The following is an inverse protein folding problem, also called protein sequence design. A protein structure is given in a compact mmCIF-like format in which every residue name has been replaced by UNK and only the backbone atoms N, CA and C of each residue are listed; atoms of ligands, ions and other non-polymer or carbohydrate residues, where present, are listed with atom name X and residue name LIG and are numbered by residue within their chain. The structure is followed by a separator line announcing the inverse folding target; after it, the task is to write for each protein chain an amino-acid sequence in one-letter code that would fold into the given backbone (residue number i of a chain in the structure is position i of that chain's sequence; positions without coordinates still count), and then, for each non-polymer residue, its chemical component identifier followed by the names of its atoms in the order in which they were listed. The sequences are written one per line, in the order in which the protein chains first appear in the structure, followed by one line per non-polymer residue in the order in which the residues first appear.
data_IF_331700069607
#
_entry.id   IF_331700069607
#
_cell.length_a   1.000
_cell.length_b   1.000
_cell.length_c   1.000
_cell.angle_alpha   90.00
_cell.angle_beta   90.00
_cell.angle_gamma   90.00
#
_symmetry.space_group_name_H-M   'P 1'
#
loop_
_entity.id
_entity.type
_entity.pdbx_description
1 polymer ?
#
# COMPACT_ATOMS: atom_id res chain seq x y z
N UNK A 1 -1.10 15.17 -1.54
CA UNK A 1 -2.25 14.87 -0.84
C UNK A 1 -2.56 14.31 -3.15
N UNK A 2 -2.74 13.02 -3.06
CA UNK A 2 -3.65 11.83 -4.21
C UNK A 2 -4.83 12.67 -4.26
N UNK A 3 -4.93 13.18 -5.42
CA UNK A 3 -6.48 13.80 -5.76
C UNK A 3 -6.91 12.62 -6.40
N UNK A 4 -8.09 11.66 -5.79
CA UNK A 4 -8.33 10.39 -6.64
C UNK A 4 -9.44 11.22 -6.89
N UNK A 5 -9.87 10.43 -8.08
CA UNK A 5 -11.04 11.05 -8.93
C UNK A 5 -12.75 10.92 -8.31
N UNK A 6 -13.13 12.05 -8.03
CA UNK A 6 -14.10 12.27 -6.79
C UNK A 6 -14.67 11.45 -6.20
N UNK A 7 -14.93 11.31 -4.97
CA UNK A 7 -15.41 9.90 -3.92
C UNK A 7 -16.64 9.26 -4.15
N UNK A 8 -17.44 9.73 -5.18
CA UNK A 8 -18.76 9.67 -5.65
C UNK A 8 -18.71 7.91 -6.66
N UNK A 9 -17.90 8.28 -7.80
CA UNK A 9 -17.40 7.53 -8.70
C UNK A 9 -16.47 6.75 -8.40
N UNK A 10 -15.68 6.25 -7.32
CA UNK A 10 -14.75 5.60 -7.18
C UNK A 10 -14.69 3.87 -7.04
N UNK A 11 -16.07 3.73 -6.79
CA UNK A 11 -16.35 1.99 -6.71
C UNK A 11 -17.74 1.69 -6.79
N UNK A 12 -18.36 1.32 -7.91
CA UNK A 12 -19.55 1.03 -8.52
C UNK A 12 -20.02 -0.14 -7.77
N UNK A 13 -20.88 -0.20 -7.07
CA UNK A 13 -21.45 -1.05 -6.32
C UNK A 13 -21.88 -2.61 -7.18
N UNK A 14 -21.34 -3.58 -7.23
CA UNK A 14 -22.22 -4.63 -7.79
C UNK A 14 -23.18 -5.12 -7.52
N UNK A 15 -24.25 -4.85 -8.51
CA UNK A 15 -25.33 -5.60 -8.19
C UNK A 15 -25.55 -7.00 -8.08
N UNK A 16 -26.28 -7.57 -6.87
CA UNK A 16 -26.22 -8.88 -6.75
C UNK A 16 -27.80 -9.45 -7.44
N UNK A 17 -27.06 -10.35 -8.39
CA UNK A 17 -27.83 -11.08 -9.18
C UNK A 17 -28.51 -12.56 -7.92
N UNK A 18 -29.72 -12.25 -7.80
CA UNK A 18 -30.42 -13.38 -7.25
C UNK A 18 -30.81 -14.89 -7.98
N UNK A 19 -29.83 -15.96 -8.19
CA UNK A 19 -30.14 -16.84 -9.06
C UNK A 19 -30.41 -17.79 -8.10
N UNK A 20 -31.66 -18.38 -7.45
CA UNK A 20 -32.32 -19.66 -6.54
C UNK A 20 -32.15 -20.52 -7.51
N UNK A 21 -31.10 -21.52 -7.14
CA UNK A 21 -31.05 -22.97 -7.81
C UNK A 21 -31.07 -24.25 -6.50
N UNK A 22 -32.20 -24.60 -5.90
CA UNK A 22 -31.83 -25.79 -5.07
C UNK A 22 -31.56 -27.16 -6.23
N UNK A 23 -30.09 -27.99 -5.78
CA UNK A 23 -30.56 -29.27 -6.69
C UNK A 23 -29.69 -30.14 -4.78
N UNK A 24 -30.44 -31.03 -4.85
CA UNK A 24 -29.83 -32.03 -3.26
C UNK A 24 -28.81 -33.12 -4.21
N UNK A 25 -27.86 -33.39 -3.61
CA UNK A 25 -27.12 -34.88 -4.18
C UNK A 25 -26.66 -35.36 -3.34
N UNK A 26 -26.13 -36.46 -3.01
CA UNK A 26 -26.06 -37.72 -2.21
C UNK A 26 -24.77 -37.40 -1.77
N UNK A 27 -24.26 -37.86 -0.58
CA UNK A 27 -23.06 -37.89 0.09
C UNK A 27 -22.35 -38.78 -0.09
N UNK A 28 -21.09 -38.02 -0.58
CA UNK A 28 -19.87 -39.40 -1.43
C UNK A 28 -18.65 -38.99 0.05
N UNK A 29 -18.31 -39.46 0.89
CA UNK A 29 -17.15 -39.06 1.91
C UNK A 29 -16.17 -39.00 1.18
N UNK A 30 -16.04 -38.31 0.76
CA UNK A 30 -14.13 -38.12 -0.45
C UNK A 30 -13.27 -37.93 1.24
N UNK A 31 -12.62 -38.01 1.86
CA UNK A 31 -11.33 -37.45 2.76
C UNK A 31 -10.81 -36.53 1.77
N UNK A 32 -11.17 -35.35 1.94
CA UNK A 32 -10.27 -34.20 1.68
C UNK A 32 -9.47 -33.54 2.88
N UNK A 33 -8.30 -33.74 2.36
CA UNK A 33 -7.07 -33.39 2.97
C UNK A 33 -7.23 -32.04 3.49
N UNK A 34 -7.12 -31.67 4.90
CA UNK A 34 -7.01 -30.34 5.52
C UNK A 34 -6.49 -29.63 4.38
N UNK A 35 -7.30 -28.67 3.31
CA UNK A 35 -6.87 -27.90 2.98
C UNK A 35 -7.10 -26.26 4.49
N UNK A 36 -5.81 -25.43 4.13
CA UNK A 36 -5.88 -24.96 5.45
C UNK A 36 -6.68 -23.67 5.11
N UNK A 37 -7.14 -23.68 6.57
CA UNK A 37 -8.88 -22.97 7.01
C UNK A 37 -8.58 -21.64 6.42
N UNK A 38 -9.07 -20.98 5.75
CA UNK A 38 -9.01 -19.07 5.35
C UNK A 38 -8.90 -18.66 6.82
N UNK A 39 -9.52 -19.05 7.65
CA UNK A 39 -9.12 -18.06 8.90
C UNK A 39 -7.03 -18.29 9.13
N UNK A 40 -6.68 -19.37 8.86
CA UNK A 40 -5.13 -19.47 9.10
C UNK A 40 -4.18 -18.73 7.68
N UNK A 41 -5.20 -18.72 6.65
CA UNK A 41 -4.59 -17.53 5.46
C UNK A 41 -4.35 -16.45 5.72
N UNK A 42 -5.62 -16.25 6.05
CA UNK A 42 -5.82 -14.34 6.57
C UNK A 42 -4.58 -13.94 7.59
N UNK A 43 -4.72 -14.96 8.89
CA UNK A 43 -3.89 -14.44 9.59
C UNK A 43 -2.38 -14.80 9.28
N UNK A 44 -1.53 -15.81 8.94
CA UNK A 44 -0.81 -15.63 7.74
C UNK A 44 -0.27 -14.13 6.76
N UNK A 45 -1.14 -13.86 6.07
CA UNK A 45 -1.46 -12.29 5.81
C UNK A 45 -1.59 -11.09 6.82
N UNK A 46 -2.28 -11.12 7.76
CA UNK A 46 -1.95 -9.95 8.28
C UNK A 46 -0.45 -9.92 9.01
N UNK A 47 0.15 -11.00 9.50
CA UNK A 47 1.33 -10.81 9.66
C UNK A 47 2.68 -10.84 8.72
N UNK A 48 2.14 -11.00 7.37
CA UNK A 48 3.17 -10.72 6.59
C UNK A 48 3.02 -8.81 6.26
N UNK A 49 1.78 -8.44 6.10
CA UNK A 49 1.72 -7.11 6.01
C UNK A 49 2.40 -6.40 7.12
N UNK A 50 2.11 -6.68 8.30
CA UNK A 50 2.93 -6.37 9.27
C UNK A 50 4.31 -6.03 9.45
N UNK A 51 4.83 -7.14 9.04
CA UNK A 51 6.24 -7.25 8.87
C UNK A 51 7.05 -6.69 7.34
N UNK A 52 6.04 -6.32 6.71
CA UNK A 52 6.86 -5.32 5.76
C UNK A 52 6.17 -4.12 5.74
N UNK A 53 5.75 -3.59 6.74
CA UNK A 53 5.96 -2.34 7.48
C UNK A 53 7.21 -1.63 7.52
N UNK A 54 7.81 -0.61 7.00
CA UNK A 54 8.65 -0.18 7.21
C UNK A 54 8.72 1.24 7.68
N UNK A 55 7.87 1.80 7.62
CA UNK A 55 7.47 2.89 9.17
C UNK A 55 6.23 2.79 9.78
N UNK A 56 6.29 3.17 10.85
CA UNK A 56 4.76 3.13 12.06
C UNK A 56 3.71 3.66 11.62
N UNK A 57 2.88 1.85 11.23
CA UNK A 57 1.54 2.56 10.60
C UNK A 57 0.94 1.92 12.02
N UNK A 58 -0.22 2.55 11.55
CA UNK A 58 -1.70 2.26 12.43
C UNK A 58 -2.09 0.94 12.32
N UNK A 59 -2.31 -0.17 13.45
CA UNK A 59 -2.88 -1.47 13.00
C UNK A 59 -4.02 -1.64 12.36
N UNK A 60 -4.53 -0.16 12.30
CA UNK A 60 -6.19 -0.55 11.68
C UNK A 60 -5.88 -0.50 10.17
N UNK A 61 -4.39 0.16 9.52
CA UNK A 61 -4.37 0.13 8.35
C UNK A 61 -3.82 -1.35 7.99
N UNK A 62 -3.03 -1.97 8.68
CA UNK A 62 -2.57 -3.73 8.63
C UNK A 62 -4.29 -3.83 8.13
N UNK A 63 -5.31 -3.99 9.34
CA UNK A 63 -6.51 -4.62 9.24
C UNK A 63 -7.32 -4.12 7.67
N UNK A 64 -7.31 -2.71 7.50
CA UNK A 64 -7.79 -2.29 6.28
C UNK A 64 -7.30 -2.98 5.32
N UNK A 65 -6.06 -3.16 4.98
CA UNK A 65 -5.44 -4.06 3.63
C UNK A 65 -5.61 -5.58 3.55
N UNK A 66 -5.69 -6.26 5.27
CA UNK A 66 -5.93 -7.36 5.21
C UNK A 66 -7.74 -7.86 4.66
N UNK A 67 -8.05 -6.81 4.49
CA UNK A 67 -9.83 -7.14 4.55
C UNK A 67 -9.98 -6.75 3.40
N UNK A 68 -9.34 -5.76 2.90
CA UNK A 68 -9.49 -5.29 1.55
C UNK A 68 -8.86 -6.25 0.42
N UNK A 69 -7.40 -6.09 0.59
CA UNK A 69 -6.90 -7.00 -0.69
C UNK A 69 -6.27 -8.33 -0.69
N UNK A 70 -6.80 -8.88 0.69
CA UNK A 70 -6.77 -10.39 0.47
C UNK A 70 -7.62 -11.33 0.86
N UNK A 71 -8.70 -10.17 0.46
CA UNK A 71 -9.95 -11.06 -0.09
C UNK A 71 -9.90 -12.12 -1.91
N UNK A 72 -9.06 -12.03 -2.81
CA UNK A 72 -9.12 -12.36 -3.70
C UNK A 72 -7.45 -13.05 -3.90
N UNK A 73 -6.23 -12.53 -3.36
CA UNK A 73 -5.42 -12.99 -3.72
C UNK A 73 -4.53 -12.85 -2.44
N UNK A 74 -3.75 -13.63 -2.18
CA UNK A 74 -2.46 -13.73 -0.97
C UNK A 74 -1.87 -12.11 -1.05
N UNK A 75 -1.47 -11.61 0.22
CA UNK A 75 -0.80 -10.26 0.86
C UNK A 75 0.99 -10.11 -0.38
N UNK A 76 1.58 -11.54 -0.78
CA UNK A 76 2.64 -11.67 -1.13
C UNK A 76 2.40 -11.22 -2.54
N UNK A 77 1.29 -10.94 -3.14
CA UNK A 77 1.13 -10.84 -4.78
C UNK A 77 1.33 -9.12 -4.59
N UNK A 78 1.42 -8.24 -3.68
CA UNK A 78 1.44 -7.06 -3.47
C UNK A 78 2.59 -6.44 -2.81
N UNK A 79 3.39 -7.30 -1.73
CA UNK A 79 4.65 -6.93 -0.63
C UNK A 79 5.47 -7.01 -1.45
N UNK A 80 5.78 -7.37 -2.09
CA UNK A 80 7.48 -8.15 -3.11
C UNK A 80 7.46 -6.96 -3.70
N UNK A 81 7.22 -6.10 -3.98
CA UNK A 81 7.24 -5.21 -5.34
C UNK A 81 6.94 -3.82 -4.83
N UNK A 82 7.79 -3.20 -4.01
CA UNK A 82 7.38 -1.81 -4.16
C UNK A 82 7.64 -0.47 -5.24
N UNK A 83 6.79 0.03 -5.57
CA UNK A 83 6.19 0.40 -6.91
C UNK A 83 6.04 2.25 -7.01
N UNK A 84 6.16 3.02 -7.41
CA UNK A 84 5.46 4.53 -7.43
C UNK A 84 4.40 4.89 -6.67
N UNK A 85 4.16 6.05 -6.48
CA UNK A 85 2.55 6.61 -5.98
C UNK A 85 1.61 6.11 -7.53
N UNK A 86 1.81 7.21 -8.66
CA UNK A 86 1.32 6.91 -9.84
C UNK A 86 1.06 5.59 -10.01
N UNK A 87 2.03 4.53 -9.84
CA UNK A 87 1.65 2.71 -10.25
C UNK A 87 0.96 2.45 -9.66
N UNK A 88 0.94 2.71 -8.24
CA UNK A 88 0.03 2.08 -7.25
C UNK A 88 -1.56 2.34 -7.34
N UNK A 89 -1.69 3.85 -7.61
CA UNK A 89 -2.90 4.19 -8.23
C UNK A 89 -3.66 3.34 -9.45
N UNK A 90 -2.68 3.93 -10.36
CA UNK A 90 -3.33 2.45 -11.52
C UNK A 90 -4.01 0.93 -10.73
N UNK A 91 -2.87 0.23 -9.78
CA UNK A 91 -3.14 -0.57 -9.54
C UNK A 91 -4.35 -0.76 -8.60
N UNK A 92 -4.41 0.44 -7.71
CA UNK A 92 -6.02 0.64 -7.28
C UNK A 92 -7.33 0.77 -8.55
N UNK A 93 -6.77 1.13 -9.01
CA UNK A 93 -8.09 1.15 -10.52
C UNK A 93 -8.35 -0.04 -10.88
N UNK A 94 -7.30 -0.19 -11.17
CA UNK A 94 -7.57 -1.97 -11.39
C UNK A 94 -7.91 -2.88 -10.61
N UNK A 95 -7.89 -2.80 -9.09
CA UNK A 95 -8.44 -3.56 -8.36
C UNK A 95 -9.67 -3.49 -8.30
N UNK A 96 -10.20 -2.20 -8.14
CA UNK A 96 -11.29 -1.78 -8.11
C UNK A 96 -12.59 -2.44 -9.07
N UNK A 97 -11.83 -2.04 -10.69
CA UNK A 97 -12.54 -2.64 -11.79
C UNK A 97 -12.71 -4.12 -11.89
N UNK A 98 -11.72 -5.14 -11.01
CA UNK A 98 -11.75 -6.24 -10.57
C UNK A 98 -12.88 -6.51 -9.36
N UNK A 99 -13.43 -5.42 -8.75
CA UNK A 99 -14.33 -5.83 -7.41
C UNK A 99 -14.01 -5.53 -6.05
N UNK A 100 -12.64 -5.30 -6.12
CA UNK A 100 -12.01 -4.85 -4.43
C UNK A 100 -12.82 -3.88 -4.03
N UNK A 101 -13.59 -3.88 -3.40
CA UNK A 101 -14.35 -2.91 -2.40
C UNK A 101 -13.98 -3.21 -1.04
N UNK A 102 -14.12 -1.59 -0.38
CA UNK A 102 -14.24 -1.42 1.47
C UNK A 102 -15.07 -0.23 1.52
N UNK A 103 -15.08 -0.35 2.70
CA UNK A 103 -16.03 1.27 3.32
C UNK A 103 -14.77 2.30 2.78
N UNK A 104 -15.11 3.94 2.68
CA UNK A 104 -14.25 5.02 2.36
C UNK A 104 -13.10 5.31 3.38
N UNK A 105 -13.48 4.49 4.87
CA UNK A 105 -12.30 4.95 5.51
C UNK A 105 -11.16 3.43 5.67
N UNK A 106 -11.71 2.39 5.23
CA UNK A 106 -10.59 1.06 4.99
C UNK A 106 -10.10 1.28 3.56
N UNK A 107 -10.30 1.78 2.22
CA UNK A 107 -9.77 2.54 1.11
C UNK A 107 -8.69 3.73 1.78
N UNK A 108 -9.27 4.53 2.49
CA UNK A 108 -8.16 5.35 2.75
C UNK A 108 -7.36 5.17 3.76
N UNK A 109 -7.41 4.43 4.17
CA UNK A 109 -6.32 3.39 4.90
C UNK A 109 -5.34 2.64 4.31
N UNK A 110 -6.07 1.80 3.47
CA UNK A 110 -4.99 0.79 2.91
C UNK A 110 -4.34 2.02 1.47
N UNK A 111 -4.45 3.06 1.02
CA UNK A 111 -3.69 4.29 0.60
C UNK A 111 -2.61 4.85 1.42
N UNK A 112 -3.17 5.10 2.82
CA UNK A 112 -2.04 5.24 3.97
C UNK A 112 -0.88 3.66 3.79
N UNK A 113 -1.10 2.90 4.04
CA UNK A 113 -0.43 1.22 4.33
C UNK A 113 0.50 1.61 3.03
N UNK A 114 0.13 1.48 1.87
CA UNK A 114 1.19 1.09 0.48
C UNK A 114 1.67 2.63 0.54
N UNK A 115 1.49 3.52 1.20
CA UNK A 115 1.81 5.07 0.67
C UNK A 115 3.20 5.51 1.45
N UNK A 116 3.32 4.55 3.41
CA UNK A 116 4.23 4.74 3.74
C UNK A 116 5.05 3.68 4.15
N UNK A 117 4.46 2.28 3.44
CA UNK A 117 4.75 1.48 3.46
C UNK A 117 5.85 0.51 2.51
N UNK A 118 4.74 0.82 0.87
CA UNK A 118 5.16 0.12 -0.01
C UNK A 118 6.07 1.34 -1.50
N UNK A 119 5.57 2.70 -1.14
CA UNK A 119 5.92 3.14 -2.27
C UNK A 119 7.23 3.50 -2.23
N UNK A 120 7.72 3.48 -3.18
CA UNK A 120 9.22 4.17 -3.99
C UNK A 120 9.07 5.54 -4.04
N UNK A 121 10.54 6.16 -3.44
CA UNK A 121 10.37 7.76 -3.90
C UNK A 121 11.63 8.12 -4.74
N UNK A 122 12.36 8.49 -5.57
CA UNK A 122 13.49 9.30 -6.19
C UNK A 122 13.45 10.59 -5.48
N UNK A 123 14.25 10.61 -4.87
CA UNK A 123 14.71 12.55 -4.22
C UNK A 123 14.28 13.30 -5.19
N UNK A 124 15.05 13.46 -6.07
CA UNK A 124 15.03 13.92 -7.34
C UNK A 124 14.03 14.43 -8.40
N UNK A 125 13.23 13.40 -8.41
CA UNK A 125 12.58 13.73 -9.10
C UNK A 125 10.58 13.17 -8.49
N UNK A 126 10.56 12.73 -7.96
CA UNK A 126 9.43 12.70 -6.90
C UNK A 126 8.29 13.88 -6.57
N UNK A 127 6.84 13.41 -6.83
CA UNK A 127 6.29 14.72 -6.33
C UNK A 127 6.80 15.22 -4.38
N UNK A 128 5.85 16.94 -4.40
CA UNK A 128 6.62 17.05 -3.20
C UNK A 128 5.49 15.73 -1.88
N UNK A 129 4.61 15.78 -2.12
CA UNK A 129 3.99 14.93 -1.52
C UNK A 129 4.23 13.69 -1.25
N UNK A 130 5.02 13.07 -2.27
CA UNK A 130 5.04 11.45 -2.08
C UNK A 130 6.48 11.43 -1.05
N UNK A 131 7.89 12.74 -1.20
CA UNK A 131 8.51 13.07 -0.72
C UNK A 131 8.03 13.18 1.23
N UNK A 132 7.09 14.17 1.29
CA UNK A 132 6.78 14.26 2.83
C UNK A 132 5.95 13.04 3.66
N UNK A 133 5.10 12.57 2.57
CA UNK A 133 4.53 10.99 3.44
C UNK A 133 6.03 9.86 3.77
N UNK A 134 6.46 9.54 2.24
CA UNK A 134 7.11 8.71 2.86
C UNK A 134 8.59 8.78 3.84
N UNK A 135 9.11 10.07 3.53
CA UNK A 135 10.62 10.73 4.37
C UNK A 135 9.82 11.00 5.53
N UNK A 136 8.55 11.09 5.89
CA UNK A 136 7.83 11.77 7.44
C UNK A 136 8.32 12.87 7.77
N UNK A 137 8.45 13.99 6.38
CA UNK A 137 9.47 15.37 6.90
C UNK A 137 8.20 16.48 6.94
N UNK A 138 8.46 17.39 7.44
CA UNK A 138 7.58 18.78 7.40
C UNK A 138 7.67 19.40 5.85
N UNK A 139 6.23 19.92 5.61
CA UNK A 139 6.35 21.27 4.39
C UNK A 139 7.79 22.08 4.24
N UNK A 140 8.23 22.59 5.35
CA UNK A 140 9.62 22.83 5.21
C UNK A 140 10.44 22.49 4.95
N UNK A 141 10.81 21.39 5.38
CA UNK A 141 11.46 20.43 4.70
C UNK A 141 11.44 19.99 3.50
N UNK A 142 10.68 19.53 2.94
CA UNK A 142 9.70 19.82 1.33
C UNK A 142 10.16 20.43 0.81
N UNK A 143 9.74 21.78 0.77
CA UNK A 143 10.33 23.01 0.23
C UNK A 143 11.88 23.09 0.09
N UNK A 144 13.04 23.09 1.34
CA UNK A 144 14.47 22.98 1.36
C UNK A 144 14.61 22.06 0.30
N UNK A 145 14.13 20.55 0.16
CA UNK A 145 14.38 19.61 -0.88
C UNK A 145 14.29 20.15 -2.32
N UNK A 146 13.43 20.64 -2.50
CA UNK A 146 12.63 21.11 -3.74
C UNK A 146 13.43 22.38 -4.13
N UNK A 147 13.84 23.23 -3.37
CA UNK A 147 14.88 24.34 -3.47
C UNK A 147 16.32 23.65 -3.85
N UNK A 148 16.39 23.09 -3.51
CA UNK A 148 17.93 22.13 -3.33
C UNK A 148 18.10 21.92 -4.45
N UNK A 149 17.39 20.60 -4.96
CA UNK A 149 17.28 19.96 -6.11
C UNK A 149 16.90 20.48 -7.23
N UNK A 150 16.34 21.67 -7.62
CA UNK A 150 17.14 22.54 -8.85
C UNK A 150 18.24 22.91 -9.17
N UNK A 151 18.56 23.23 -8.23
CA UNK A 151 20.30 23.80 -8.55
C UNK A 151 21.29 22.33 -8.52
N UNK A 152 21.05 21.62 -7.78
CA UNK A 152 21.90 20.60 -7.99
C UNK A 152 21.47 19.32 -7.55
N UNK A 153 21.07 18.12 -8.18
CA UNK A 153 20.70 16.82 -8.06
C UNK A 153 21.22 16.01 -6.25
N UNK A 154 20.86 15.78 -5.90
CA UNK A 154 21.23 14.79 -4.67
C UNK A 154 21.51 13.48 -4.87
N UNK A 155 22.98 13.40 -4.37
CA UNK A 155 23.73 12.16 -4.90
C UNK A 155 23.98 10.85 -3.86
N UNK A 156 23.13 11.00 -2.65
CA UNK A 156 22.90 10.03 -1.75
C UNK A 156 22.35 10.50 -0.69
N UNK A 157 22.28 9.54 0.54
CA UNK A 157 21.75 9.55 2.11
C UNK A 157 22.85 10.40 2.84
N UNK A 158 24.10 10.90 2.51
CA UNK A 158 24.77 11.64 3.14
C UNK A 158 24.55 12.97 2.49
N UNK A 159 24.25 13.43 1.61
CA UNK A 159 24.01 14.75 1.00
C UNK A 159 22.47 15.03 1.70
N UNK A 160 21.40 14.01 1.40
CA UNK A 160 20.37 14.07 2.00
C UNK A 160 20.00 14.60 3.57
N UNK A 161 20.70 13.75 4.37
CA UNK A 161 20.60 13.93 5.62
C UNK A 161 21.41 15.26 6.27
N UNK A 162 22.16 16.00 5.32
CA UNK A 162 22.31 17.16 5.65
C UNK A 162 21.46 18.47 5.72
N UNK A 163 20.04 17.99 5.63
CA UNK A 163 19.07 18.84 5.11
C UNK A 163 18.22 18.64 6.89
N UNK A 164 18.01 19.92 7.42
CA UNK A 164 17.55 19.87 8.91
C UNK A 164 15.61 19.29 8.57
N UNK A 165 15.66 18.75 9.57
CA UNK A 165 14.37 17.65 9.72
C UNK A 165 14.23 16.69 8.65
N UNK A 166 15.18 16.23 8.32
CA UNK A 166 15.67 14.85 7.49
C UNK A 166 16.33 13.75 8.40
N UNK A 167 15.71 12.69 8.64
CA UNK A 167 16.09 11.16 9.65
C UNK A 167 16.72 10.42 9.17
N UNK A 168 18.13 10.66 9.19
CA UNK A 168 18.80 9.53 8.58
C UNK A 168 18.86 7.83 8.64
N UNK A 169 17.80 7.59 9.97
CA UNK A 169 17.72 5.82 10.50
C UNK A 169 16.72 6.06 9.43
N UNK A 170 15.31 7.11 9.01
CA UNK A 170 14.60 6.59 8.46
C UNK A 170 14.77 6.54 6.60
N UNK A 171 16.07 7.39 6.31
CA UNK A 171 16.35 7.15 5.10
C UNK A 171 16.89 5.50 4.63
N UNK A 172 17.68 5.25 5.69
CA UNK A 172 18.68 3.86 5.72
C UNK A 172 17.47 2.43 5.65
N UNK A 173 16.28 2.98 6.46
CA UNK A 173 15.48 1.86 6.48
C UNK A 173 14.88 2.11 4.99
N UNK A 174 14.48 2.82 4.49
CA UNK A 174 13.82 2.89 2.79
C UNK A 174 14.83 2.35 1.80
N UNK A 175 16.21 3.10 2.27
CA UNK A 175 17.02 2.38 1.17
C UNK A 175 17.09 0.70 1.27
N UNK A 176 17.54 0.21 2.56
CA UNK A 176 17.53 -1.19 2.92
C UNK A 176 16.31 -1.91 2.13
N UNK A 177 14.76 -1.36 2.52
CA UNK A 177 13.51 -1.93 1.52
C UNK A 177 13.57 -1.43 -0.06
N UNK A 178 14.70 -1.07 -0.16
CA UNK A 178 14.60 -0.50 -2.29
C UNK A 178 13.79 0.04 -2.24
N UNK A 179 13.39 1.21 -0.98
CA UNK A 179 12.15 2.74 -1.50
C UNK A 179 12.68 3.90 -1.50
N UNK A 180 14.19 4.03 -1.60
CA UNK A 180 14.47 5.35 -1.59
C UNK A 180 15.46 5.38 -2.67
N UNK A 181 15.47 6.25 -3.88
CA UNK A 181 16.51 6.27 -4.97
C UNK A 181 16.69 7.47 -5.17
N UNK A 182 17.91 7.94 -5.64
CA UNK A 182 18.20 9.51 -6.10
C UNK A 182 18.64 10.05 -7.65
#
# INVERSE_FOLDING_TARGET
MMDFPGKKDRWPLPRRRTGLACAVLACVVVSVPLMNSPVEALAGDLAAITKASTLDSDPQDFQAVTAVCTVCHAASQFLSTPRSSSRWEQVFAEMSGYGADGTDDQLDRVVNYFQRNLTVINVNTSPPEDLKETLQISDQTVSAIMARRTKQAFAGIDDLSKLQGVDRPILEKLKAKNRLQF
#
